data_IF_162771865967
#
_entry.id   IF_162771865967
#
_cell.length_a   1.000
_cell.length_b   1.000
_cell.length_c   1.000
_cell.angle_alpha   90.00
_cell.angle_beta   90.00
_cell.angle_gamma   90.00
#
_symmetry.space_group_name_H-M   'P 1'
#
loop_
_entity.id
_entity.type
_entity.pdbx_description
1 polymer ?
#
# COMPACT_ATOMS: atom_id res chain seq x y z
N UNK A 1 27.94 -2.98 9.84
CA UNK A 1 26.12 -2.16 9.58
C UNK A 1 25.95 -2.51 10.88
N UNK A 2 25.03 -3.13 11.53
CA UNK A 2 23.92 -2.72 12.48
C UNK A 2 24.45 -1.53 13.69
N UNK A 3 26.01 -1.37 13.65
CA UNK A 3 26.09 -0.22 14.76
C UNK A 3 25.99 1.07 14.37
N UNK A 4 26.17 1.00 12.65
CA UNK A 4 25.79 2.74 12.27
C UNK A 4 24.64 2.89 12.18
N UNK A 5 23.41 1.59 12.09
CA UNK A 5 22.07 1.68 12.05
C UNK A 5 21.37 2.25 13.51
N UNK A 6 22.16 1.68 14.56
CA UNK A 6 21.90 1.39 16.11
C UNK A 6 21.81 3.41 15.87
N UNK A 7 22.82 4.50 15.17
CA UNK A 7 22.90 5.52 15.83
C UNK A 7 22.13 6.23 14.93
N UNK A 8 21.64 6.20 13.50
CA UNK A 8 21.37 6.88 12.88
C UNK A 8 19.59 6.98 13.18
N UNK A 9 19.55 8.68 13.14
CA UNK A 9 17.99 8.31 13.21
C UNK A 9 16.83 8.05 12.03
N UNK A 10 16.02 7.44 12.29
CA UNK A 10 14.82 7.03 11.39
C UNK A 10 14.73 7.71 10.22
N UNK A 11 14.32 9.53 11.61
CA UNK A 11 13.58 10.02 10.16
C UNK A 11 14.73 10.97 9.40
N UNK A 12 16.18 10.51 9.32
CA UNK A 12 16.96 10.95 8.07
C UNK A 12 16.52 10.24 6.84
N UNK A 13 16.35 8.65 7.56
CA UNK A 13 15.91 7.56 6.18
C UNK A 13 14.29 8.29 5.46
N UNK A 14 14.14 8.41 6.31
CA UNK A 14 12.05 8.78 6.18
C UNK A 14 12.36 10.10 5.40
N UNK A 15 13.05 11.22 6.08
CA UNK A 15 13.59 12.30 4.59
C UNK A 15 14.28 12.35 3.66
N UNK A 16 14.60 11.58 3.38
CA UNK A 16 15.47 11.15 2.37
C UNK A 16 14.51 10.28 1.22
N UNK A 17 13.87 9.16 1.67
CA UNK A 17 12.76 8.97 0.65
C UNK A 17 11.70 9.60 0.55
N UNK A 18 11.41 11.11 1.55
CA UNK A 18 10.49 12.16 0.67
C UNK A 18 11.11 12.94 -0.09
N UNK A 19 12.68 13.11 -0.07
CA UNK A 19 13.02 14.14 -0.91
C UNK A 19 12.68 13.29 -2.38
N UNK A 20 13.43 11.95 -2.33
CA UNK A 20 13.19 10.95 -3.46
C UNK A 20 11.88 11.12 -3.97
N UNK A 21 10.92 10.63 -3.46
CA UNK A 21 9.41 10.45 -3.97
C UNK A 21 8.57 12.13 -4.34
N UNK A 22 9.03 12.79 -3.73
CA UNK A 22 9.01 14.44 -4.05
C UNK A 22 9.60 15.04 -5.46
N UNK A 23 10.85 14.24 -5.50
CA UNK A 23 11.53 14.65 -6.81
C UNK A 23 10.77 14.16 -8.45
N UNK A 24 10.75 12.52 -8.06
CA UNK A 24 9.63 11.75 -9.19
C UNK A 24 7.94 12.49 -9.44
N UNK A 25 7.22 13.09 -8.22
CA UNK A 25 5.95 13.71 -8.37
C UNK A 25 6.10 15.06 -9.59
N UNK A 26 7.34 15.85 -9.30
CA UNK A 26 7.92 17.22 -9.74
C UNK A 26 8.08 16.87 -10.99
N UNK A 27 8.54 15.80 -11.48
CA UNK A 27 9.11 15.34 -12.56
C UNK A 27 8.13 14.85 -13.46
N UNK A 28 6.84 15.03 -13.27
CA UNK A 28 5.58 14.62 -13.96
C UNK A 28 5.78 13.80 -15.01
N UNK A 29 6.00 12.71 -14.83
CA UNK A 29 6.60 12.04 -15.65
C UNK A 29 5.09 10.75 -15.73
N UNK A 30 4.78 10.47 -14.43
CA UNK A 30 3.85 9.42 -13.77
C UNK A 30 2.27 9.97 -14.04
N UNK A 31 2.37 11.43 -14.23
CA UNK A 31 0.79 12.09 -14.51
C UNK A 31 -0.42 11.83 -15.32
N UNK A 32 0.01 11.30 -16.46
CA UNK A 32 -1.15 10.28 -16.92
C UNK A 32 -1.30 8.95 -16.51
N UNK A 33 -0.95 8.57 -14.77
CA UNK A 33 -1.12 7.00 -14.45
C UNK A 33 -2.11 7.69 -13.20
N UNK A 34 -2.73 9.11 -12.83
CA UNK A 34 -3.36 9.55 -12.15
C UNK A 34 -5.13 8.78 -12.19
N UNK A 35 -5.35 8.41 -11.44
CA UNK A 35 -6.98 8.04 -11.05
C UNK A 35 -7.81 9.00 -11.23
N UNK A 36 -8.64 8.99 -12.41
CA UNK A 36 -9.68 10.05 -13.15
C UNK A 36 -8.89 11.32 -13.56
N UNK A 37 -7.46 11.32 -14.27
CA UNK A 37 -6.56 12.48 -14.28
C UNK A 37 -6.23 13.42 -13.16
N UNK A 38 -6.79 13.20 -12.12
CA UNK A 38 -6.57 14.15 -10.97
C UNK A 38 -5.73 13.70 -9.84
N UNK A 39 -6.23 12.18 -8.88
CA UNK A 39 -6.00 11.84 -8.18
C UNK A 39 -4.68 10.68 -7.25
N UNK A 40 -3.39 10.76 -7.28
CA UNK A 40 -2.70 10.14 -6.78
C UNK A 40 -3.18 8.78 -6.12
N UNK A 41 -3.23 7.58 -6.48
CA UNK A 41 -3.76 6.47 -5.65
C UNK A 41 -2.49 5.81 -4.39
N UNK A 42 -3.04 6.33 -3.42
CA UNK A 42 -2.37 5.76 -2.18
C UNK A 42 -2.68 4.42 -1.29
N UNK A 43 -2.04 3.84 -1.38
CA UNK A 43 -2.36 2.01 -0.87
C UNK A 43 -1.65 2.01 0.91
N UNK A 44 -2.67 1.94 1.83
CA UNK A 44 -2.64 1.64 2.86
C UNK A 44 -2.83 0.04 3.38
N UNK A 45 -1.68 -0.65 3.56
CA UNK A 45 -1.47 -2.07 4.15
C UNK A 45 -0.71 -2.16 5.17
N UNK A 46 -0.99 -3.05 6.11
CA UNK A 46 -0.17 -3.36 7.10
C UNK A 46 0.34 -4.82 7.27
N UNK A 47 2.01 -4.83 7.40
CA UNK A 47 2.54 -6.30 7.18
C UNK A 47 3.15 -6.48 8.67
N UNK A 48 3.22 -7.77 9.00
CA UNK A 48 4.21 -8.48 10.15
C UNK A 48 5.77 -8.33 9.69
N UNK A 49 6.27 -8.48 10.56
CA UNK A 49 7.71 -8.13 10.32
C UNK A 49 8.71 -9.74 10.65
N UNK A 50 8.50 -9.88 12.42
CA UNK A 50 8.96 -10.87 12.79
C UNK A 50 8.24 -11.07 14.22
N UNK A 51 8.42 -12.35 14.68
CA UNK A 51 7.83 -13.22 15.98
C UNK A 51 8.93 -13.71 16.65
N UNK A 52 8.75 -13.40 18.27
CA UNK A 52 9.49 -13.89 19.07
C UNK A 52 8.81 -14.49 20.24
N UNK A 53 9.57 -15.52 20.50
CA UNK A 53 8.48 -16.18 22.19
C UNK A 53 9.69 -16.15 23.31
N UNK A 54 10.06 -15.85 23.32
CA UNK A 54 10.87 -15.32 24.54
C UNK A 54 11.56 -13.97 24.20
N UNK A 55 12.74 -13.79 23.88
CA UNK A 55 13.55 -12.39 23.86
C UNK A 55 13.26 -11.71 22.70
N UNK A 56 12.48 -10.59 23.39
CA UNK A 56 11.73 -9.60 22.31
C UNK A 56 12.07 -7.64 23.13
N UNK A 57 11.47 -6.90 22.87
CA UNK A 57 11.90 -5.39 23.08
C UNK A 57 10.47 -5.11 23.71
N UNK A 58 10.79 -4.22 24.09
CA UNK A 58 9.71 -3.54 25.05
C UNK A 58 8.33 -2.60 24.26
N UNK A 59 9.21 -2.57 22.91
CA UNK A 59 8.08 -1.64 22.07
C UNK A 59 6.85 -3.25 21.00
N UNK A 60 7.57 -4.67 21.48
CA UNK A 60 6.62 -5.36 21.07
C UNK A 60 5.38 -5.10 21.71
N UNK A 61 4.71 -5.67 20.04
CA UNK A 61 2.98 -6.24 20.19
C UNK A 61 3.05 -7.31 20.73
N UNK A 62 2.12 -7.91 21.22
CA UNK A 62 1.68 -9.14 21.65
C UNK A 62 0.46 -10.05 20.99
N UNK A 63 0.64 -11.08 21.54
CA UNK A 63 -0.59 -12.12 20.89
C UNK A 63 -0.63 -13.37 21.48
N UNK A 64 -1.67 -13.56 22.24
CA UNK A 64 -1.77 -15.35 22.32
C UNK A 64 -2.10 -16.12 21.27
N UNK A 65 -1.17 -17.40 21.12
CA UNK A 65 -1.77 -18.60 20.42
C UNK A 65 -1.79 -19.92 20.89
N UNK A 66 -2.78 -20.49 20.60
CA UNK A 66 -3.51 -22.01 21.33
C UNK A 66 -1.98 -22.67 20.20
N UNK A 67 -1.79 -23.33 21.03
CA UNK A 67 -0.82 -24.04 20.05
C UNK A 67 -1.73 -25.61 19.94
N UNK A 68 -1.42 -26.82 19.16
CA UNK A 68 -2.16 -28.52 18.84
C UNK A 68 -2.42 -28.54 20.41
N UNK A 69 -1.16 -28.72 21.04
CA UNK A 69 -1.41 -29.17 22.53
C UNK A 69 -2.60 -28.86 23.37
N UNK A 70 -3.02 -27.28 23.15
CA UNK A 70 -3.67 -27.07 23.44
C UNK A 70 -3.55 -25.93 24.64
N UNK A 71 -1.79 -26.00 24.67
CA UNK A 71 -1.17 -24.84 25.68
C UNK A 71 -1.20 -23.85 24.81
N UNK A 72 -1.29 -22.36 25.96
CA UNK A 72 -1.33 -21.07 25.11
C UNK A 72 0.21 -20.69 25.00
N UNK A 73 0.92 -20.08 24.57
CA UNK A 73 1.97 -19.33 23.94
C UNK A 73 1.51 -18.10 23.94
N UNK A 74 2.66 -16.99 24.46
CA UNK A 74 2.40 -15.25 24.08
C UNK A 74 3.81 -15.57 23.08
N UNK A 75 3.02 -14.81 21.83
CA UNK A 75 4.07 -14.50 20.73
C UNK A 75 4.27 -12.81 20.69
N UNK A 76 5.61 -12.27 20.87
CA UNK A 76 5.95 -10.99 20.44
C UNK A 76 6.20 -10.43 18.98
N UNK A 77 5.93 -10.03 18.60
CA UNK A 77 5.99 -9.24 17.49
C UNK A 77 5.98 -7.60 17.25
N UNK A 78 6.81 -7.56 15.85
CA UNK A 78 6.70 -6.07 15.41
C UNK A 78 5.81 -5.92 14.00
N UNK A 79 5.15 -4.57 13.22
CA UNK A 79 4.39 -4.51 12.77
C UNK A 79 4.70 -3.26 11.73
N UNK A 80 4.28 -3.29 10.54
CA UNK A 80 4.78 -2.02 10.45
C UNK A 80 3.06 -1.60 9.39
N UNK A 81 3.02 -0.23 9.13
CA UNK A 81 1.94 -0.05 8.31
C UNK A 81 2.59 1.05 7.35
N UNK A 82 2.25 0.23 6.03
CA UNK A 82 3.30 1.04 4.76
C UNK A 82 1.60 1.83 3.80
N UNK A 83 2.18 3.00 3.63
CA UNK A 83 1.67 3.96 2.54
C UNK A 83 1.90 3.77 1.13
N UNK A 84 1.66 3.12 0.23
CA UNK A 84 2.73 2.76 -1.17
C UNK A 84 1.51 3.64 -2.28
N UNK A 85 2.11 5.14 -3.00
CA UNK A 85 1.76 5.56 -4.15
C UNK A 85 2.30 4.48 -5.34
N UNK A 86 1.09 4.40 -6.41
CA UNK A 86 1.01 3.96 -7.40
C UNK A 86 1.21 4.80 -8.04
N UNK A 87 2.50 4.96 -8.57
CA UNK A 87 3.29 6.18 -9.93
C UNK A 87 2.84 5.18 -11.39
N UNK A 88 2.99 3.86 -11.44
CA UNK A 88 2.67 3.15 -12.58
C UNK A 88 2.13 2.02 -12.40
N UNK A 89 1.68 0.81 -13.59
CA UNK A 89 1.43 -0.15 -13.32
C UNK A 89 3.25 -1.30 -12.99
N UNK A 90 3.93 -0.44 -13.15
CA UNK A 90 5.32 -1.39 -12.83
C UNK A 90 5.71 -0.69 -11.64
N UNK A 91 5.30 0.80 -10.98
CA UNK A 91 6.00 1.05 -9.91
C UNK A 91 5.33 1.53 -8.90
N UNK A 92 5.55 1.17 -7.78
CA UNK A 92 4.39 0.94 -6.40
C UNK A 92 5.59 1.22 -5.52
N UNK A 93 5.89 2.64 -5.23
CA UNK A 93 6.45 2.68 -4.06
C UNK A 93 6.38 3.67 -2.72
N UNK A 94 7.18 3.06 -1.92
CA UNK A 94 6.72 3.83 -0.33
C UNK A 94 6.94 5.29 -0.15
N UNK A 95 5.68 5.68 0.15
CA UNK A 95 5.25 7.22 0.48
C UNK A 95 5.60 7.37 1.76
N UNK A 96 5.07 6.28 2.57
CA UNK A 96 5.05 7.09 3.93
C UNK A 96 5.51 5.45 4.85
N UNK A 97 5.70 5.30 6.15
CA UNK A 97 6.02 4.38 6.70
C UNK A 97 5.61 4.87 8.39
N UNK A 98 4.86 3.99 8.65
CA UNK A 98 4.43 4.11 10.37
C UNK A 98 4.54 2.48 11.09
N UNK A 99 5.43 2.79 12.42
CA UNK A 99 5.59 1.45 12.98
C UNK A 99 4.71 1.63 14.34
N UNK A 100 4.18 0.21 13.90
CA UNK A 100 3.10 0.07 14.77
C UNK A 100 3.45 -0.78 16.36
N UNK A 101 3.37 0.05 17.50
CA UNK A 101 4.40 -0.36 18.45
C UNK A 101 3.90 -0.15 19.91
N UNK A 102 4.31 -0.73 20.60
CA UNK A 102 3.59 -0.10 22.25
C UNK A 102 4.52 0.71 22.93
N UNK A 103 3.78 1.70 23.67
CA UNK A 103 4.87 2.88 24.19
C UNK A 103 6.29 2.07 25.31
N UNK A 104 5.53 1.20 25.83
CA UNK A 104 6.27 0.04 26.66
C UNK A 104 5.46 -1.35 26.79
N UNK A 105 6.54 -2.07 27.62
CA UNK A 105 5.85 -3.79 27.62
C UNK A 105 4.56 -3.90 28.18
N UNK A 106 3.96 -3.20 29.24
CA UNK A 106 2.84 -3.45 29.81
C UNK A 106 1.61 -2.47 29.77
N UNK A 107 1.41 -2.56 28.63
CA UNK A 107 -0.05 -1.13 28.10
C UNK A 107 -1.21 -1.84 28.25
N UNK A 108 -2.09 -1.43 28.73
CA UNK A 108 -3.58 -1.80 28.78
C UNK A 108 -4.34 -2.14 27.47
N UNK A 109 -3.71 -1.46 26.03
CA UNK A 109 -4.19 -1.37 25.14
C UNK A 109 -3.36 -1.51 24.08
N UNK A 110 -2.60 -2.42 22.93
CA UNK A 110 -1.90 -2.49 22.58
C UNK A 110 -2.28 -1.48 21.28
N UNK A 111 -1.01 -1.11 20.62
CA UNK A 111 -1.47 -0.09 19.34
C UNK A 111 -1.77 -1.21 17.84
N UNK A 112 -2.73 -0.05 17.01
CA UNK A 112 -3.01 -0.71 16.17
C UNK A 112 -3.23 -0.45 14.53
N UNK A 113 -3.49 -0.79 13.89
CA UNK A 113 -2.96 -0.41 12.59
C UNK A 113 -4.26 0.87 12.31
N UNK A 114 -5.56 0.82 12.94
CA UNK A 114 -6.01 2.08 12.72
C UNK A 114 -5.60 3.34 13.20
N UNK A 115 -4.80 3.26 14.35
CA UNK A 115 -4.48 4.31 15.03
C UNK A 115 -3.22 5.08 14.20
N UNK A 116 -2.06 4.05 13.92
CA UNK A 116 -1.06 3.87 12.71
C UNK A 116 -1.29 4.66 11.39
N UNK A 117 -2.46 4.42 10.73
CA UNK A 117 -2.87 4.38 9.56
C UNK A 117 -3.08 6.44 10.17
N UNK A 118 -3.99 6.40 11.27
CA UNK A 118 -4.01 8.54 11.33
C UNK A 118 -3.27 8.65 11.54
N UNK A 119 -1.93 8.07 11.88
CA UNK A 119 -0.34 8.95 12.75
C UNK A 119 0.14 9.25 11.04
N UNK A 120 0.25 8.48 10.24
CA UNK A 120 0.89 8.09 9.09
C UNK A 120 0.23 9.12 7.73
N UNK A 121 -1.19 8.89 7.83
CA UNK A 121 -2.06 10.19 7.19
C UNK A 121 -1.73 11.50 7.61
N UNK A 122 -1.21 12.10 8.77
CA UNK A 122 -1.12 13.08 9.56
C UNK A 122 0.58 13.41 8.77
N UNK A 123 1.03 12.89 8.93
CA UNK A 123 2.53 12.70 8.31
C UNK A 123 2.93 12.97 7.33
N UNK A 124 1.94 12.35 6.00
CA UNK A 124 1.97 12.43 4.78
C UNK A 124 1.37 14.00 4.43
N UNK A 125 0.28 14.19 5.08
CA UNK A 125 -0.31 15.59 4.73
C UNK A 125 0.66 16.90 5.17
N UNK A 126 1.45 16.66 6.12
CA UNK A 126 2.78 17.22 6.40
C UNK A 126 3.42 17.49 5.49
N UNK A 127 3.72 16.13 5.17
CA UNK A 127 4.60 16.29 3.92
C UNK A 127 4.31 17.09 2.55
N UNK A 128 3.65 16.45 2.15
CA UNK A 128 3.10 16.68 0.95
C UNK A 128 0.82 17.57 0.89
N UNK A 129 1.37 18.54 0.88
CA UNK A 129 0.45 19.43 1.74
C UNK A 129 -0.76 19.77 0.53
N UNK A 130 -0.19 19.77 -0.76
CA UNK A 130 -1.25 19.99 -1.69
C UNK A 130 -1.61 18.73 -2.93
N UNK A 131 -0.97 17.43 -2.24
CA UNK A 131 -1.01 16.38 -3.43
C UNK A 131 -2.50 16.35 -3.17
N UNK A 132 -2.95 15.77 -4.57
CA UNK A 132 -4.77 14.91 -4.33
C UNK A 132 -4.06 13.77 -4.69
N UNK A 133 -4.83 13.19 -3.39
CA UNK A 133 -4.86 11.55 -3.10
C UNK A 133 -6.14 11.39 -2.85
N UNK A 134 -6.05 9.71 -3.45
CA UNK A 134 -7.30 9.08 -3.61
C UNK A 134 -6.77 7.56 -2.53
N UNK A 135 -7.15 7.47 -1.09
CA UNK A 135 -6.83 6.62 -0.10
C UNK A 135 -7.43 5.12 -0.32
N UNK A 136 -6.48 4.28 -0.53
CA UNK A 136 -7.05 2.50 -0.77
C UNK A 136 -7.09 2.07 0.21
N UNK A 137 -7.45 1.36 0.45
CA UNK A 137 -7.34 0.30 1.46
C UNK A 137 -8.44 -1.12 2.15
N UNK A 138 -8.24 -2.04 2.88
CA UNK A 138 -8.72 -2.63 2.98
C UNK A 138 -10.37 -2.25 3.92
N UNK A 139 -11.34 -3.09 3.83
CA UNK A 139 -12.15 -3.06 5.05
C UNK A 139 -12.20 -2.59 6.28
N UNK A 140 -10.97 -2.64 6.80
CA UNK A 140 -10.52 -2.32 8.20
C UNK A 140 -10.80 -0.52 8.05
N UNK A 141 -10.27 0.05 7.02
CA UNK A 141 -9.69 1.32 6.74
C UNK A 141 -11.59 2.22 6.84
N UNK A 142 -12.78 1.51 6.30
CA UNK A 142 -14.15 1.26 5.57
C UNK A 142 -14.93 1.96 7.15
N UNK A 143 -13.89 2.70 8.13
CA UNK A 143 -14.43 2.78 9.29
C UNK A 143 -15.18 4.77 9.28
N UNK A 144 -15.94 4.81 9.71
CA UNK A 144 -16.62 6.86 9.44
C UNK A 144 -15.59 7.28 10.27
N UNK A 145 -14.58 7.46 11.36
CA UNK A 145 -13.87 8.30 11.77
C UNK A 145 -12.80 8.12 10.72
N UNK A 146 -12.68 7.28 9.97
CA UNK A 146 -11.10 7.39 9.35
C UNK A 146 -11.91 7.45 7.96
N UNK A 147 -12.94 7.69 7.18
CA UNK A 147 -13.56 8.04 6.15
C UNK A 147 -13.72 9.79 6.24
N UNK A 148 -14.19 9.73 7.30
CA UNK A 148 -14.09 11.51 7.58
C UNK A 148 -12.74 12.54 7.79
N UNK A 149 -11.99 11.58 8.58
CA UNK A 149 -10.63 11.79 8.27
C UNK A 149 -9.64 12.12 6.99
N UNK A 150 -10.12 11.13 6.26
CA UNK A 150 -10.08 11.20 4.90
C UNK A 150 -10.32 12.28 3.97
N UNK A 151 -11.70 12.58 4.13
CA UNK A 151 -12.77 13.87 2.99
C UNK A 151 -12.83 15.00 4.05
N UNK A 152 -12.89 15.23 5.19
CA UNK A 152 -13.19 16.07 6.39
C UNK A 152 -11.95 17.33 6.47
N UNK A 153 -11.17 16.32 6.79
CA UNK A 153 -9.82 16.70 7.35
C UNK A 153 -8.63 17.23 7.05
N UNK A 154 -8.45 16.16 5.40
CA UNK A 154 -7.20 16.26 4.86
C UNK A 154 -7.60 16.66 3.42
N UNK A 155 -9.07 16.92 3.13
CA UNK A 155 -9.47 16.91 1.58
C UNK A 155 -8.87 16.01 0.79
N UNK A 156 -8.97 14.67 0.91
CA UNK A 156 -8.52 13.40 0.28
C UNK A 156 -9.97 12.21 0.04
N UNK A 157 -9.85 11.85 -0.98
CA UNK A 157 -10.63 10.78 -1.82
C UNK A 157 -10.05 9.62 -1.33
N UNK A 158 -11.62 8.68 -0.89
CA UNK A 158 -11.04 7.30 -1.03
C UNK A 158 -11.72 6.22 -1.24
N UNK A 159 -11.32 4.93 -1.77
CA UNK A 159 -11.95 3.79 -1.75
C UNK A 159 -11.45 2.49 -1.29
N UNK A 160 -12.26 1.97 -0.25
CA UNK A 160 -12.10 1.11 0.38
C UNK A 160 -13.08 -0.12 -0.28
N UNK A 161 -12.55 -1.40 0.34
CA UNK A 161 -13.32 -2.55 0.25
C UNK A 161 -14.22 -2.93 1.40
N UNK A 162 -15.27 -3.30 0.57
CA UNK A 162 -16.28 -3.50 1.52
C UNK A 162 -16.42 -4.77 1.91
N UNK A 163 -16.99 -5.28 3.49
CA UNK A 163 -17.14 -6.56 3.92
C UNK A 163 -18.05 -6.84 4.63
N UNK A 164 -19.88 -7.19 4.29
CA UNK A 164 -20.99 -7.26 4.52
C UNK A 164 -20.21 -7.46 6.16
N UNK A 165 -19.65 -8.19 6.73
CA UNK A 165 -19.32 -7.87 8.23
C UNK A 165 -19.04 -7.18 9.00
N UNK A 166 -18.95 -6.05 8.01
CA UNK A 166 -18.35 -4.88 8.82
C UNK A 166 -19.55 -3.39 9.11
N UNK A 167 -20.52 -3.79 7.46
CA UNK A 167 -21.34 -2.29 7.48
C UNK A 167 -22.08 -3.08 6.60
N UNK A 168 -23.07 -3.68 7.71
CA UNK A 168 -24.09 -4.47 7.75
C UNK A 168 -25.30 -3.77 6.83
N UNK A 169 -25.77 -2.42 7.87
CA UNK A 169 -26.87 -1.71 7.48
C UNK A 169 -26.57 -0.67 5.61
N UNK A 170 -24.95 -0.39 5.22
CA UNK A 170 -24.94 -0.22 4.20
C UNK A 170 -24.96 -1.10 3.17
N UNK A 171 -24.57 -2.50 3.31
CA UNK A 171 -24.70 -3.59 2.47
C UNK A 171 -26.51 -4.35 2.29
N UNK A 172 -27.05 -4.04 3.42
CA UNK A 172 -28.66 -4.37 2.74
C UNK A 172 -29.28 -2.88 2.49
N UNK A 173 -28.86 -1.72 2.45
CA UNK A 173 -29.59 -0.63 1.19
C UNK A 173 -28.90 -0.70 0.11
N UNK A 174 -27.87 -1.21 -0.14
CA UNK A 174 -27.47 -1.29 -1.27
C UNK A 174 -27.74 -2.79 -2.04
N UNK A 175 -27.65 -3.32 -1.76
CA UNK A 175 -28.71 -4.95 -2.04
C UNK A 175 -30.14 -4.48 -2.06
N UNK A 176 -31.00 -3.66 -1.61
CA UNK A 176 -32.35 -3.05 -1.62
C UNK A 176 -32.35 -2.43 -2.93
N UNK A 177 -31.49 -1.12 -3.16
CA UNK A 177 -31.48 -0.29 -4.18
C UNK A 177 -31.22 -0.89 -5.61
N UNK A 178 -30.21 -2.04 -5.33
CA UNK A 178 -30.15 -3.24 -6.78
C UNK A 178 -31.37 -4.31 -6.92
N UNK A 179 -31.87 -4.60 -5.70
CA UNK A 179 -33.39 -5.25 -6.44
C UNK A 179 -34.66 -4.59 -6.90
N UNK A 180 -33.93 -3.16 -6.68
CA UNK A 180 -35.33 -2.00 -7.12
C UNK A 180 -35.18 -1.62 -8.13
N UNK A 181 -33.53 -1.91 -8.88
CA UNK A 181 -32.96 -1.45 -9.93
C UNK A 181 -32.79 -0.43 -10.39
N UNK A 182 -32.53 0.52 -8.95
CA UNK A 182 -32.20 2.06 -9.06
C UNK A 182 -30.23 1.93 -8.79
N UNK A 183 -29.71 0.93 -9.11
CA UNK A 183 -28.60 1.18 -9.64
C UNK A 183 -27.79 0.77 -10.94
N UNK A 184 -27.10 1.53 -11.37
CA UNK A 184 -26.60 1.66 -13.17
C UNK A 184 -25.84 0.14 -13.39
N UNK A 185 -26.13 -0.66 -13.95
CA UNK A 185 -25.53 -1.62 -14.67
C UNK A 185 -24.57 -1.50 -16.14
N UNK A 186 -23.23 -1.79 -16.44
CA UNK A 186 -22.72 -2.12 -17.15
C UNK A 186 -21.83 -3.33 -17.42
N UNK A 187 -22.00 -3.77 -18.45
CA UNK A 187 -21.64 -5.30 -19.26
C UNK A 187 -20.36 -4.97 -19.84
N UNK A 188 -19.29 -6.13 -19.54
CA UNK A 188 -18.26 -6.40 -20.69
C UNK A 188 -16.90 -5.39 -20.21
N UNK A 189 -17.10 -4.86 -19.09
CA UNK A 189 -16.08 -4.76 -18.30
C UNK A 189 -14.74 -5.20 -18.25
N UNK A 190 -13.72 -4.66 -18.40
CA UNK A 190 -12.29 -5.01 -17.50
C UNK A 190 -12.07 -5.97 -18.85
N UNK A 191 -10.56 -6.91 -18.26
CA UNK A 191 -10.37 -8.27 -19.57
C UNK A 191 -11.37 -8.62 -19.26
N UNK A 192 -11.71 -9.41 -18.58
CA UNK A 192 -12.39 -10.38 -17.64
C UNK A 192 -14.24 -10.39 -18.45
N UNK A 193 -14.13 -9.60 -19.28
CA UNK A 193 -15.88 -9.15 -20.08
C UNK A 193 -16.91 -9.29 -19.00
N UNK A 194 -16.62 -8.50 -17.03
CA UNK A 194 -17.52 -9.11 -15.93
C UNK A 194 -18.59 -7.74 -16.30
N UNK A 195 -19.44 -7.87 -15.19
CA UNK A 195 -20.79 -6.65 -14.91
C UNK A 195 -20.32 -5.95 -13.80
N UNK A 196 -20.24 -4.47 -14.15
CA UNK A 196 -20.14 -3.68 -12.87
C UNK A 196 -21.58 -3.49 -12.48
N UNK A 197 -22.22 -2.82 -11.43
CA UNK A 197 -23.05 -1.67 -10.89
C UNK A 197 -22.52 -1.09 -10.13
N UNK A 198 -23.17 0.01 -10.01
CA UNK A 198 -22.70 1.51 -9.14
C UNK A 198 -23.97 1.68 -8.64
N UNK A 199 -24.30 2.43 -7.17
CA UNK A 199 -25.12 3.35 -7.13
C UNK A 199 -24.54 4.46 -6.66
N UNK A 200 -24.62 5.68 -6.61
CA UNK A 200 -24.62 6.85 -6.26
C UNK A 200 -24.98 7.32 -4.71
N UNK A 201 -24.68 7.92 -3.91
CA UNK A 201 -25.62 8.83 -2.22
C UNK A 201 -26.91 7.41 -1.95
N UNK A 202 -25.90 6.77 -1.71
CA UNK A 202 -26.36 5.63 -0.41
C UNK A 202 -26.24 6.01 0.58
N UNK A 203 -27.50 5.97 1.69
CA UNK A 203 -27.64 6.10 2.60
C UNK A 203 -27.46 5.13 3.60
N UNK A 204 -26.71 5.15 5.05
CA UNK A 204 -27.11 4.46 5.72
C UNK A 204 -27.89 4.30 6.60
N UNK A 205 -29.02 3.12 6.75
CA UNK A 205 -30.74 3.12 7.39
C UNK A 205 -30.53 3.25 8.64
N UNK A 206 -29.33 3.51 9.61
CA UNK A 206 -29.43 3.71 10.94
C UNK A 206 -29.22 4.95 11.05
N UNK A 207 -29.42 5.98 10.75
CA UNK A 207 -29.49 7.32 10.78
C UNK A 207 -28.74 8.39 10.86
N UNK A 208 -27.20 8.05 10.27
CA UNK A 208 -26.05 8.34 10.38
C UNK A 208 -25.98 9.26 8.55
N UNK A 209 -25.86 10.66 9.05
CA UNK A 209 -25.97 11.59 8.04
C UNK A 209 -24.58 11.49 6.23
N UNK A 210 -23.73 10.28 6.55
CA UNK A 210 -23.24 9.87 5.59
C UNK A 210 -23.59 9.29 4.42
N UNK A 211 -23.05 9.87 3.19
CA UNK A 211 -23.72 9.29 1.93
C UNK A 211 -22.61 9.05 1.35
N UNK A 212 -22.87 7.48 0.99
CA UNK A 212 -21.64 6.62 0.20
C UNK A 212 -22.06 6.06 -1.17
N UNK A 213 -21.04 6.32 -2.33
CA UNK A 213 -21.26 5.81 -3.36
C UNK A 213 -20.46 4.53 -3.08
N UNK A 214 -21.27 3.58 -4.39
CA UNK A 214 -20.92 1.77 -3.39
C UNK A 214 -21.09 1.36 -4.92
N UNK A 215 -20.00 0.68 -5.48
CA UNK A 215 -19.59 0.15 -6.94
C UNK A 215 -19.57 -1.52 -6.66
N UNK A 216 -19.84 -1.94 -7.25
CA UNK A 216 -19.83 -3.60 -7.67
C UNK A 216 -19.02 -4.33 -8.96
N UNK A 217 -17.89 -5.11 -8.98
CA UNK A 217 -17.99 -5.70 -10.02
C UNK A 217 -17.99 -7.45 -10.07
N UNK A 218 -18.49 -8.13 -10.99
CA UNK A 218 -18.72 -9.40 -11.06
C UNK A 218 -18.32 -9.93 -12.22
N UNK A 219 -17.32 -11.23 -11.92
CA UNK A 219 -16.84 -11.94 -13.44
C UNK A 219 -16.90 -13.74 -13.03
N UNK A 220 -17.31 -14.21 -13.79
CA UNK A 220 -17.25 -15.57 -14.08
C UNK A 220 -15.68 -16.48 -14.28
N UNK A 221 -15.35 -17.19 -13.83
CA UNK A 221 -13.94 -17.62 -13.97
C UNK A 221 -14.05 -18.97 -13.76
N UNK A 222 -13.30 -20.19 -14.35
CA UNK A 222 -12.94 -21.55 -13.71
C UNK A 222 -12.21 -21.80 -12.50
N UNK A 223 -12.83 -22.71 -11.47
CA UNK A 223 -11.77 -23.18 -10.52
C UNK A 223 -10.45 -23.86 -11.19
N UNK A 224 -9.86 -24.58 -9.92
CA UNK A 224 -8.71 -25.66 -10.30
C UNK A 224 -9.31 -27.15 -11.34
N UNK A 225 -10.94 -27.15 -10.97
CA UNK A 225 -11.53 -28.55 -11.26
C UNK A 225 -12.59 -27.70 -12.42
N UNK A 226 -12.37 -27.20 -13.01
CA UNK A 226 -13.09 -26.42 -14.10
C UNK A 226 -14.40 -26.04 -13.96
N UNK A 227 -14.98 -26.13 -12.74
CA UNK A 227 -16.36 -25.07 -12.04
C UNK A 227 -16.28 -23.98 -12.59
N UNK A 228 -17.63 -23.47 -13.21
CA UNK A 228 -17.41 -22.58 -13.26
C UNK A 228 -17.68 -21.57 -11.56
N UNK A 229 -17.32 -20.35 -11.10
CA UNK A 229 -17.28 -19.93 -9.91
C UNK A 229 -17.61 -18.49 -10.57
N UNK A 230 -18.35 -17.25 -9.64
CA UNK A 230 -18.62 -16.45 -9.79
C UNK A 230 -17.61 -15.44 -8.65
N UNK A 231 -16.47 -14.70 -8.96
CA UNK A 231 -16.20 -13.90 -8.34
C UNK A 231 -16.28 -12.12 -7.98
N UNK A 232 -16.97 -12.13 -7.28
CA UNK A 232 -17.74 -10.56 -6.97
C UNK A 232 -17.06 -9.51 -6.07
N UNK A 233 -16.48 -8.93 -6.08
CA UNK A 233 -15.70 -7.08 -5.61
C UNK A 233 -16.91 -6.40 -4.89
N UNK A 234 -16.58 -5.53 -3.40
CA UNK A 234 -17.54 -4.60 -3.77
C UNK A 234 -16.33 -3.44 -3.12
N UNK A 235 -17.07 -2.25 -3.32
CA UNK A 235 -16.21 -0.97 -2.55
C UNK A 235 -17.17 0.03 -2.27
N UNK A 236 -16.70 1.07 -1.34
CA UNK A 236 -17.22 2.53 -1.03
C UNK A 236 -16.09 3.55 -1.51
N UNK A 237 -16.74 4.31 -2.05
CA UNK A 237 -15.73 5.68 -2.55
C UNK A 237 -16.40 7.07 -2.35
N UNK A 238 -15.38 8.20 -1.57
CA UNK A 238 -16.25 9.54 -1.74
C UNK A 238 -16.35 9.80 -3.30
N UNK A 239 -15.35 8.98 -4.24
CA UNK A 239 -15.80 9.72 -5.72
C UNK A 239 -17.04 9.30 -6.43
N UNK A 240 -17.58 10.29 -6.77
CA UNK A 240 -18.74 9.94 -7.63
C UNK A 240 -18.60 8.89 -8.79
N UNK A 241 -19.53 7.94 -9.23
CA UNK A 241 -19.50 7.19 -10.20
C UNK A 241 -20.15 7.24 -11.33
N UNK A 242 -19.79 7.35 -12.24
CA UNK A 242 -20.29 7.30 -13.23
C UNK A 242 -20.34 5.79 -14.56
N UNK A 243 -20.99 6.19 -15.79
CA UNK A 243 -21.03 5.03 -16.91
C UNK A 243 -19.66 4.97 -17.26
N UNK A 244 -18.72 6.95 -17.31
CA UNK A 244 -17.36 6.45 -17.85
C UNK A 244 -15.98 6.38 -17.03
N UNK A 245 -16.59 6.64 -15.90
CA UNK A 245 -15.18 6.08 -15.15
C UNK A 245 -15.55 4.91 -14.26
N UNK A 246 -16.84 4.09 -14.06
CA UNK A 246 -16.63 2.64 -13.57
C UNK A 246 -15.40 1.93 -14.13
N UNK A 247 -15.02 1.55 -14.95
CA UNK A 247 -13.92 1.13 -15.14
C UNK A 247 -12.85 1.27 -14.80
N UNK A 248 -12.28 2.47 -14.67
CA UNK A 248 -11.27 2.77 -13.77
C UNK A 248 -11.22 2.75 -12.98
N UNK A 249 -12.28 3.03 -12.04
CA UNK A 249 -12.56 2.94 -10.79
C UNK A 249 -12.51 1.10 -10.17
N UNK A 250 -13.15 0.28 -10.74
CA UNK A 250 -13.13 -0.83 -10.88
C UNK A 250 -11.31 -1.33 -10.95
N UNK A 251 -10.61 -0.68 -11.62
CA UNK A 251 -9.13 -1.68 -11.88
C UNK A 251 -8.73 -0.79 -10.95
N UNK A 252 -8.73 0.46 -10.45
CA UNK A 252 -8.30 1.01 -9.61
C UNK A 252 -8.04 0.26 -7.83
N UNK A 253 -9.37 0.12 -7.79
CA UNK A 253 -10.12 -0.67 -6.24
C UNK A 253 -9.26 -2.23 -6.24
N UNK A 254 -9.32 -2.77 -7.44
CA UNK A 254 -8.90 -4.13 -7.75
C UNK A 254 -6.82 -4.32 -7.72
N UNK A 255 -6.73 -2.76 -7.97
CA UNK A 255 -5.11 -2.27 -8.10
C UNK A 255 -4.79 -2.12 -6.56
N UNK A 256 -5.20 -2.35 -5.68
CA UNK A 256 -5.12 -2.23 -4.12
C UNK A 256 -3.62 -3.83 -3.66
N UNK A 257 -4.17 -4.65 -4.61
CA UNK A 257 -3.61 -5.98 -4.64
C UNK A 257 -2.05 -5.61 -4.94
N UNK A 258 -1.71 -4.95 -5.82
CA UNK A 258 -0.60 -4.69 -5.94
C UNK A 258 0.79 -4.45 -4.52
N UNK A 259 -0.17 -3.64 -3.14
CA UNK A 259 1.07 -3.57 -2.57
C UNK A 259 1.18 -4.50 -1.53
N UNK A 260 0.74 -5.75 -2.03
CA UNK A 260 -0.02 -6.91 -1.22
C UNK A 260 1.33 -8.16 -2.10
N UNK A 261 0.93 -8.16 -3.50
CA UNK A 261 1.84 -8.80 -4.81
C UNK A 261 2.93 -8.36 -4.56
N UNK A 262 3.25 -7.10 -5.73
CA UNK A 262 4.42 -6.62 -6.40
C UNK A 262 5.03 -5.96 -4.85
N UNK A 263 4.25 -5.60 -3.90
CA UNK A 263 5.08 -4.57 -2.56
C UNK A 263 6.11 -5.51 -1.55
N UNK A 264 4.63 -6.21 -0.90
CA UNK A 264 4.91 -6.71 0.86
C UNK A 264 5.32 -8.20 0.30
N UNK A 265 5.02 -9.17 -0.72
CA UNK A 265 5.33 -10.38 -0.82
C UNK A 265 6.55 -10.25 -1.74
N UNK A 266 6.96 -9.56 -2.61
CA UNK A 266 8.78 -9.16 -3.11
C UNK A 266 9.40 -9.04 -2.05
N UNK A 267 8.81 -7.86 -0.87
CA UNK A 267 9.87 -7.95 -0.03
C UNK A 267 10.03 -8.76 1.18
N UNK A 268 9.28 -9.73 1.32
CA UNK A 268 9.38 -10.73 2.25
C UNK A 268 9.66 -12.37 1.93
N UNK A 269 9.16 -12.64 0.39
CA UNK A 269 9.87 -13.97 0.29
C UNK A 269 10.61 -13.82 -0.93
N UNK A 270 10.82 -12.36 -1.56
CA UNK A 270 12.06 -12.24 -2.93
C UNK A 270 13.72 -11.90 -2.09
N UNK A 271 13.51 -10.23 -2.27
CA UNK A 271 14.98 -10.14 -2.58
C UNK A 271 15.63 -10.00 -1.14
N UNK A 272 14.63 -8.91 0.12
CA UNK A 272 14.76 -8.25 0.69
C UNK A 272 14.40 -8.70 2.14
N UNK A 273 13.89 -9.78 2.28
CA UNK A 273 13.82 -10.55 3.61
C UNK A 273 13.31 -9.81 4.53
N UNK A 274 12.12 -8.87 4.80
CA UNK A 274 12.02 -7.83 5.69
C UNK A 274 11.21 -8.91 6.86
N UNK A 275 10.88 -9.90 6.87
CA UNK A 275 10.74 -10.85 8.22
C UNK A 275 11.82 -11.60 8.65
N UNK A 276 13.08 -10.96 8.52
CA UNK A 276 14.29 -11.35 9.08
C UNK A 276 14.81 -10.88 10.01
N UNK A 277 15.20 -10.38 11.55
CA UNK A 277 15.68 -10.12 12.57
C UNK A 277 16.89 -9.70 12.20
N UNK A 278 17.33 -8.02 11.49
CA UNK A 278 18.64 -7.81 11.27
C UNK A 278 19.63 -7.79 12.73
N UNK A 279 18.30 -7.17 13.98
CA UNK A 279 18.66 -6.62 15.26
C UNK A 279 17.84 -6.84 15.92
N UNK A 280 17.99 -6.53 17.13
CA UNK A 280 17.20 -6.39 18.46
C UNK A 280 17.11 -4.48 18.71
N UNK A 281 18.17 -3.78 18.68
CA UNK A 281 17.90 -2.83 18.55
C UNK A 281 16.79 -2.04 17.78
N UNK A 282 15.93 -1.30 18.08
CA UNK A 282 14.60 -0.69 18.29
C UNK A 282 15.16 0.58 16.58
N UNK A 283 16.13 1.00 16.81
CA UNK A 283 16.84 2.29 15.47
C UNK A 283 17.26 1.39 14.49
N UNK A 284 18.40 0.24 15.04
CA UNK A 284 18.75 -0.29 14.06
C UNK A 284 17.73 -1.36 12.85
N UNK A 285 16.74 -1.69 13.36
CA UNK A 285 15.48 -2.08 13.18
C UNK A 285 14.89 -1.51 12.07
N UNK A 286 14.21 -0.44 12.59
CA UNK A 286 13.61 1.02 11.68
C UNK A 286 14.17 1.32 10.96
N UNK A 287 15.83 1.59 11.21
CA UNK A 287 16.63 2.05 10.03
C UNK A 287 16.72 0.97 8.57
N UNK A 288 17.15 -0.58 8.85
CA UNK A 288 17.24 -1.85 8.04
C UNK A 288 15.87 -1.37 7.20
N UNK A 289 14.86 -1.53 7.46
CA UNK A 289 13.61 -1.63 7.04
C UNK A 289 13.13 -0.19 6.16
N UNK A 290 13.84 0.85 6.87
CA UNK A 290 13.38 2.27 5.83
C UNK A 290 14.52 2.09 4.44
N UNK A 291 15.87 1.61 4.93
CA UNK A 291 16.74 1.50 3.99
C UNK A 291 16.24 0.67 2.64
N UNK A 292 15.70 -0.85 3.45
CA UNK A 292 14.93 -1.70 2.24
C UNK A 292 13.42 -0.97 0.95
N UNK A 293 12.70 -0.36 1.47
CA UNK A 293 12.11 0.94 1.27
C UNK A 293 12.90 1.59 0.48
N UNK A 294 13.80 2.56 0.58
CA UNK A 294 14.54 3.00 0.01
C UNK A 294 14.94 2.19 -1.56
N UNK A 295 15.95 1.02 -1.50
CA UNK A 295 16.37 0.32 -2.14
C UNK A 295 15.03 -0.04 -3.06
N UNK A 296 14.01 -0.43 -2.75
CA UNK A 296 12.79 -0.68 -3.44
C UNK A 296 12.37 0.14 -4.04
N UNK A 297 12.10 1.51 -3.92
CA UNK A 297 12.33 2.23 -5.11
C UNK A 297 13.69 2.63 -5.95
N UNK A 298 14.66 2.51 -5.66
CA UNK A 298 15.80 2.36 -6.69
C UNK A 298 15.51 1.23 -7.88
N UNK A 299 15.23 0.52 -7.01
CA UNK A 299 15.47 -0.88 -7.64
C UNK A 299 13.89 -0.78 -8.91
N UNK A 300 12.91 -0.36 -8.20
CA UNK A 300 12.12 -0.42 -9.36
C UNK A 300 12.01 0.24 -10.35
N UNK A 301 12.64 1.72 -10.06
CA UNK A 301 13.14 3.07 -11.21
C UNK A 301 13.91 2.46 -12.14
N UNK A 302 14.43 1.90 -11.55
CA UNK A 302 15.67 1.09 -12.62
C UNK A 302 15.16 0.12 -13.50
N UNK A 303 14.71 -1.20 -12.92
CA UNK A 303 14.25 -2.21 -13.86
C UNK A 303 12.84 -1.18 -14.90
N UNK A 304 12.45 -0.40 -14.23
CA UNK A 304 11.02 0.58 -15.11
C UNK A 304 11.59 1.40 -16.64
N UNK A 305 13.01 2.07 -15.95
CA UNK A 305 13.71 2.59 -17.05
C UNK A 305 14.83 2.28 -17.72
N UNK A 306 15.68 1.05 -17.37
CA UNK A 306 16.48 0.69 -18.01
C UNK A 306 15.69 -0.10 -19.30
N UNK A 307 15.94 0.23 -20.51
CA UNK A 307 15.55 -0.61 -21.78
C UNK A 307 16.55 -2.26 -21.40
N UNK A 308 17.31 -2.48 -21.57
CA UNK A 308 18.00 -3.62 -21.59
C UNK A 308 17.18 -4.24 -20.62
N UNK A 309 17.15 -3.78 -19.12
CA UNK A 309 16.41 -5.16 -17.90
C UNK A 309 15.09 -5.51 -18.58
N UNK A 310 14.30 -4.27 -19.02
CA UNK A 310 13.19 -4.81 -19.93
C UNK A 310 13.03 -5.46 -20.90
N UNK A 311 13.97 -5.71 -22.06
CA UNK A 311 13.76 -6.83 -22.81
C UNK A 311 14.53 -8.11 -22.11
N UNK A 312 15.27 -8.41 -21.21
CA UNK A 312 15.95 -9.54 -20.88
C UNK A 312 14.94 -9.94 -19.54
N UNK A 313 13.88 -9.87 -19.90
CA UNK A 313 12.36 -9.97 -19.00
C UNK A 313 13.26 -10.46 -17.43
N UNK A 314 14.40 -10.27 -16.79
CA UNK A 314 15.11 -10.58 -15.86
C UNK A 314 14.13 -11.11 -14.50
N UNK A 315 14.41 -11.53 -13.72
CA UNK A 315 13.61 -11.70 -12.11
C UNK A 315 14.30 -10.48 -11.42
N UNK A 316 13.78 -9.81 -10.70
CA UNK A 316 14.26 -9.12 -9.74
C UNK A 316 15.90 -9.07 -8.97
N UNK A 317 15.96 -10.97 -8.71
CA UNK A 317 17.13 -11.72 -7.92
C UNK A 317 18.01 -11.17 -8.91
N UNK A 318 17.89 -11.60 -10.21
CA UNK A 318 19.28 -11.94 -11.05
C UNK A 318 19.59 -10.47 -11.27
N UNK A 319 18.88 -8.86 -11.84
CA UNK A 319 19.02 -8.15 -11.77
C UNK A 319 20.12 -7.69 -10.27
N UNK A 320 19.62 -7.42 -9.48
CA UNK A 320 20.43 -7.46 -8.00
C UNK A 320 21.20 -8.28 -7.70
N UNK A 321 21.63 -9.34 -8.26
CA UNK A 321 23.04 -10.14 -8.62
C UNK A 321 23.56 -9.41 -9.41
N UNK A 322 23.48 -9.13 -10.28
CA UNK A 322 24.36 -8.56 -11.54
C UNK A 322 24.59 -7.02 -11.12
N UNK A 323 23.76 -6.15 -10.73
CA UNK A 323 24.06 -5.15 -10.09
C UNK A 323 24.95 -5.11 -8.86
N UNK A 324 25.11 -6.42 -7.77
CA UNK A 324 26.04 -6.20 -6.90
C UNK A 324 27.75 -6.74 -7.66
N UNK A 325 27.35 -7.67 -8.56
CA UNK A 325 28.77 -8.02 -9.84
C UNK A 325 29.49 -6.18 -9.78
N UNK A 326 28.25 -5.39 -10.81
CA UNK A 326 28.91 -4.56 -11.11
C UNK A 326 29.34 -3.51 -10.46
N UNK A 327 29.02 -3.49 -9.08
CA UNK A 327 29.51 -2.84 -7.86
C UNK A 327 30.75 -3.54 -7.64
N UNK A 328 31.08 -4.07 -7.66
CA UNK A 328 31.99 -4.98 -7.17
C UNK A 328 33.12 -4.86 -8.06
N UNK A 329 33.44 -4.55 -9.34
CA UNK A 329 33.92 -4.98 -10.44
C UNK A 329 34.73 -3.01 -10.94
N UNK A 330 33.46 -2.54 -10.60
CA UNK A 330 33.73 -0.67 -10.77
C UNK A 330 33.53 0.01 -10.22
N UNK A 331 35.05 0.85 -9.51
CA UNK A 331 34.96 1.66 -8.83
C UNK A 331 34.60 2.95 -9.09
N UNK A 332 33.82 3.89 -8.80
CA UNK A 332 33.30 4.69 -8.93
C UNK A 332 34.47 6.13 -8.57
N UNK A 333 34.64 6.82 -9.41
CA UNK A 333 35.53 8.10 -9.40
C UNK A 333 35.03 9.10 -9.14
N UNK A 334 35.43 10.22 -8.33
CA UNK A 334 35.29 11.66 -8.27
C UNK A 334 35.20 12.21 -9.81
N UNK A 335 35.40 11.62 -10.56
CA UNK A 335 35.14 12.46 -12.06
C UNK A 335 33.92 11.22 -12.28
N UNK A 336 33.90 10.36 -12.51
CA UNK A 336 32.29 9.89 -12.47
C UNK A 336 31.35 10.40 -12.50
N UNK A 337 31.48 11.09 -10.91
CA UNK A 337 30.29 11.22 -9.86
C UNK A 337 29.95 13.00 -10.69
N UNK A 338 31.10 13.55 -11.23
CA UNK A 338 30.98 14.53 -11.54
C UNK A 338 30.41 14.86 -13.15
N UNK A 339 30.55 14.02 -13.81
CA UNK A 339 30.16 13.84 -15.11
C UNK A 339 28.75 13.32 -15.34
N UNK A 340 28.31 12.49 -13.82
CA UNK A 340 26.87 12.24 -13.79
C UNK A 340 26.01 13.51 -13.33
N UNK A 341 26.27 13.85 -12.91
CA UNK A 341 25.85 15.35 -12.14
C UNK A 341 25.68 16.36 -13.06
N UNK A 342 27.09 16.62 -13.97
CA UNK A 342 26.67 17.38 -15.20
C UNK A 342 26.00 17.40 -16.12
N UNK A 343 25.89 15.96 -16.93
CA UNK A 343 25.49 15.01 -18.09
C UNK A 343 24.03 13.93 -18.15
N UNK A 344 23.95 13.82 -16.77
CA UNK A 344 22.45 12.71 -16.85
C UNK A 344 21.64 14.13 -15.88
N UNK A 345 21.18 14.18 -16.84
CA UNK A 345 19.96 15.05 -17.40
C UNK A 345 18.63 13.79 -17.36
N UNK A 346 18.11 13.06 -16.23
CA UNK A 346 17.50 12.04 -16.14
C UNK A 346 16.13 12.60 -16.81
N UNK A 347 15.97 12.94 -18.43
CA UNK A 347 14.94 12.64 -18.94
C UNK A 347 14.28 11.19 -19.04
N UNK A 348 12.90 11.72 -17.99
CA UNK A 348 12.28 11.02 -18.07
C UNK A 348 11.44 10.83 -18.46
N UNK A 349 11.68 10.29 -20.01
CA UNK A 349 10.40 10.04 -20.88
C UNK A 349 8.87 9.26 -20.86
#
# INVERSE_FOLDING_TARGET
>A
MNYYLEKLSPDCLSELRKKMVKSLIKGKQFNRNRLLGKYWRVILDGTGLFYFKEKHCDNCLCTEKQMADGKKIKLYYHKVLEAKIVLSDQVVISLGTEFIENEKENVTKQDCELNAAKRLLKKIKKAYPRLPICIQGDALYAAENFMNLCKETYHWEYIFTQKETRQKSLDESYEWIKKGEGTEKITGLCQEKGTGWYANHVEEVAGKTEVMNVFEYQYKTKDKHEKIQIIRFRWISSLEITKRNLEEMILAARGRWKIENEGFNNQKNGLYRIEHLNSYNSNAMKNHYLLTQIADILMQLYIAWNPYIKELKQSIKNTSSWLLESFRRQTVTSEDVSYIQRYTTVYLE
#
